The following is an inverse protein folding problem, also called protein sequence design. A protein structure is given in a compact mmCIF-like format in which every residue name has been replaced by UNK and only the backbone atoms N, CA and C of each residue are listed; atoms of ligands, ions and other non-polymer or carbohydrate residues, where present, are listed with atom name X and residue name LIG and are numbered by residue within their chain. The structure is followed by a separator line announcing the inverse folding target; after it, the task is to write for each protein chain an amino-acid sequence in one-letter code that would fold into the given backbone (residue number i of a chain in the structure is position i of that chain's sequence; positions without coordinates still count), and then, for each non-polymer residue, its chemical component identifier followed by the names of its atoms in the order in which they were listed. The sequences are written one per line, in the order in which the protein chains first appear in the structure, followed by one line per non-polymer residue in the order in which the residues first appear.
data_IF_325464993027
#
_entry.id   IF_325464993027
#
_cell.length_a   1.000
_cell.length_b   1.000
_cell.length_c   1.000
_cell.angle_alpha   90.00
_cell.angle_beta   90.00
_cell.angle_gamma   90.00
#
_symmetry.space_group_name_H-M   'P 1'
#
loop_
_entity.id
_entity.type
_entity.pdbx_description
1 polymer ?
#
# COMPACT_ATOMS: atom_id res chain seq x y z
N UNK A 1 -49.82 -19.41 -43.14
CA UNK A 1 -48.53 -19.60 -42.91
C UNK A 1 -47.48 -19.34 -43.25
N UNK A 2 -47.25 -18.01 -42.92
CA UNK A 2 -46.16 -17.18 -43.70
C UNK A 2 -46.03 -15.61 -43.26
N UNK A 3 -46.60 -15.35 -41.51
CA UNK A 3 -46.34 -13.79 -41.27
C UNK A 3 -45.26 -13.98 -39.87
N UNK A 4 -44.58 -14.97 -39.55
CA UNK A 4 -44.18 -14.95 -38.74
C UNK A 4 -42.68 -14.93 -38.66
N UNK A 5 -41.83 -15.27 -39.95
CA UNK A 5 -40.65 -15.39 -40.05
C UNK A 5 -40.03 -14.43 -40.31
N UNK A 6 -40.65 -12.81 -40.15
CA UNK A 6 -40.01 -11.44 -40.27
C UNK A 6 -39.26 -10.92 -39.11
N UNK A 7 -39.81 -11.26 -38.31
CA UNK A 7 -38.99 -10.86 -37.34
C UNK A 7 -37.70 -11.30 -36.45
N UNK A 8 -36.93 -12.38 -37.28
CA UNK A 8 -36.03 -12.88 -36.95
C UNK A 8 -34.61 -11.92 -37.07
N UNK A 9 -34.93 -10.53 -36.83
CA UNK A 9 -33.63 -9.89 -36.56
C UNK A 9 -32.84 -10.15 -35.71
N UNK A 10 -31.65 -10.50 -36.08
CA UNK A 10 -30.10 -11.10 -35.73
C UNK A 10 -29.69 -9.81 -34.85
N UNK A 11 -29.66 -10.05 -33.30
CA UNK A 11 -29.20 -8.99 -32.47
C UNK A 11 -28.20 -9.61 -32.33
N UNK A 12 -26.78 -8.82 -33.43
CA UNK A 12 -25.57 -9.18 -33.30
C UNK A 12 -25.71 -7.60 -32.27
N UNK A 13 -25.60 -8.07 -30.95
CA UNK A 13 -24.96 -6.98 -29.75
C UNK A 13 -24.24 -5.88 -30.83
N UNK A 14 -24.23 -4.37 -30.71
CA UNK A 14 -22.75 -3.68 -31.23
C UNK A 14 -22.20 -4.58 -30.49
N UNK A 15 -20.87 -4.37 -31.22
CA UNK A 15 -19.39 -4.71 -30.18
C UNK A 15 -18.88 -3.51 -29.54
N UNK A 16 -18.74 -3.24 -28.38
CA UNK A 16 -18.86 -1.88 -27.69
C UNK A 16 -17.46 -1.04 -28.28
N UNK A 17 -17.96 -0.23 -28.94
CA UNK A 17 -17.38 0.64 -29.94
C UNK A 17 -16.07 1.00 -28.87
N UNK A 18 -14.72 0.70 -28.89
CA UNK A 18 -13.50 0.86 -28.12
C UNK A 18 -13.47 2.52 -27.62
N UNK A 19 -14.04 2.86 -26.44
CA UNK A 19 -13.32 4.36 -25.96
C UNK A 19 -11.63 4.69 -26.82
N UNK A 20 -11.97 5.66 -27.78
CA UNK A 20 -10.74 6.21 -27.66
C UNK A 20 -9.14 6.67 -26.43
N UNK A 21 -10.00 7.19 -25.89
CA UNK A 21 -9.46 7.97 -24.56
C UNK A 21 -9.08 6.14 -23.96
N UNK A 22 -9.59 5.36 -23.53
CA UNK A 22 -9.32 4.11 -23.21
C UNK A 22 -8.26 3.50 -23.42
N UNK A 23 -8.43 3.25 -24.86
CA UNK A 23 -7.12 2.94 -25.66
C UNK A 23 -6.03 3.29 -25.62
N UNK A 24 -5.95 4.68 -25.55
CA UNK A 24 -4.66 5.75 -25.55
C UNK A 24 -3.77 5.44 -23.92
N UNK A 25 -5.04 5.56 -22.99
CA UNK A 25 -4.24 5.25 -21.75
C UNK A 25 -3.86 3.79 -21.35
N UNK A 26 -4.62 2.87 -21.96
CA UNK A 26 -3.51 1.39 -22.20
C UNK A 26 -2.61 1.37 -22.81
N UNK A 27 -2.74 2.15 -23.84
CA UNK A 27 -1.17 2.10 -24.58
C UNK A 27 -0.46 3.08 -23.89
N UNK A 28 -0.50 3.88 -23.11
CA UNK A 28 0.53 4.87 -22.48
C UNK A 28 0.70 4.45 -21.14
N UNK A 29 -0.01 3.59 -20.45
CA UNK A 29 0.25 2.67 -19.23
C UNK A 29 1.25 1.32 -19.37
N UNK A 30 1.11 0.45 -20.37
CA UNK A 30 1.71 -0.43 -21.32
C UNK A 30 2.99 0.42 -21.33
N UNK A 31 3.37 1.26 -22.24
CA UNK A 31 4.56 1.90 -22.37
C UNK A 31 5.57 2.12 -21.00
N UNK A 32 4.83 2.59 -20.04
CA UNK A 32 5.40 3.01 -19.34
C UNK A 32 5.83 1.75 -18.09
N UNK A 33 4.97 0.92 -18.19
CA UNK A 33 5.39 -0.62 -17.20
C UNK A 33 6.62 -1.00 -18.39
N UNK A 34 7.09 -0.63 -19.44
CA UNK A 34 7.81 -1.27 -20.57
C UNK A 34 9.24 -0.11 -20.10
N UNK A 35 8.85 0.74 -19.08
CA UNK A 35 10.12 1.63 -18.69
C UNK A 35 10.51 2.75 -20.20
N UNK A 36 9.64 2.73 -21.09
CA UNK A 36 9.42 3.79 -22.77
C UNK A 36 8.27 4.90 -21.65
N UNK A 37 8.93 5.95 -21.38
CA UNK A 37 8.01 7.20 -20.66
C UNK A 37 8.06 7.95 -21.72
N UNK A 38 9.31 8.43 -22.54
CA UNK A 38 8.94 8.75 -23.50
C UNK A 38 7.73 8.89 -24.70
N UNK A 39 7.32 7.32 -25.06
CA UNK A 39 6.17 7.00 -25.46
C UNK A 39 5.05 7.32 -24.52
N UNK A 40 5.15 7.04 -23.24
CA UNK A 40 3.61 7.23 -22.35
C UNK A 40 3.73 8.66 -22.08
N UNK A 41 4.35 9.57 -21.85
CA UNK A 41 4.27 11.07 -21.87
C UNK A 41 3.52 11.94 -22.92
N UNK A 42 4.10 11.38 -24.54
CA UNK A 42 3.24 11.31 -25.75
C UNK A 42 1.77 11.32 -25.66
N UNK A 43 1.69 9.77 -25.21
CA UNK A 43 0.30 9.37 -25.25
C UNK A 43 -0.39 9.81 -23.92
N UNK A 44 0.06 10.13 -22.93
CA UNK A 44 -0.79 11.32 -22.02
C UNK A 44 -0.77 12.50 -22.13
N UNK A 45 -0.13 13.01 -22.40
CA UNK A 45 -0.13 15.02 -22.48
C UNK A 45 -1.40 15.62 -23.08
N UNK A 46 -2.04 14.84 -24.51
CA UNK A 46 -2.94 15.59 -24.86
C UNK A 46 -4.42 14.76 -24.06
N UNK A 47 -4.55 13.98 -23.24
CA UNK A 47 -5.77 13.68 -22.33
C UNK A 47 -5.36 14.51 -21.52
N UNK A 48 -4.41 14.27 -20.72
CA UNK A 48 -3.84 15.47 -19.36
C UNK A 48 -4.50 16.95 -19.25
N UNK A 49 -4.47 17.33 -21.10
CA UNK A 49 -4.64 19.00 -21.12
C UNK A 49 -5.82 19.13 -21.69
N UNK A 50 -6.62 18.06 -22.12
CA UNK A 50 -7.96 17.80 -22.05
C UNK A 50 -8.73 17.95 -21.05
N UNK A 51 -8.27 17.60 -19.71
CA UNK A 51 -8.61 17.70 -18.28
C UNK A 51 -8.83 15.85 -17.93
N UNK A 52 -8.26 14.88 -18.49
CA UNK A 52 -8.40 13.39 -18.21
C UNK A 52 -7.80 13.98 -17.05
N UNK A 53 -8.29 13.13 -15.69
CA UNK A 53 -7.76 13.45 -14.35
C UNK A 53 -6.41 11.88 -14.22
N UNK A 54 -6.61 10.91 -14.53
CA UNK A 54 -5.84 9.81 -14.32
C UNK A 54 -4.68 10.16 -15.48
N UNK A 55 -4.53 10.83 -16.64
CA UNK A 55 -2.87 11.11 -17.59
C UNK A 55 -2.62 12.50 -16.63
N UNK A 56 -3.46 13.29 -15.85
CA UNK A 56 -2.67 14.46 -15.29
C UNK A 56 -1.90 14.14 -14.17
N UNK A 57 -2.91 13.07 -13.22
CA UNK A 57 -1.91 12.52 -12.40
C UNK A 57 -0.54 11.19 -12.49
N UNK A 58 -0.49 11.10 -13.82
CA UNK A 58 0.52 10.07 -14.47
C UNK A 58 1.44 11.06 -14.78
N UNK A 59 1.58 12.19 -15.64
CA UNK A 59 2.15 13.19 -16.27
C UNK A 59 2.96 14.13 -14.59
N UNK A 60 1.84 13.99 -13.55
CA UNK A 60 2.62 14.42 -12.32
C UNK A 60 4.00 13.73 -11.45
N UNK A 61 3.21 12.50 -11.59
CA UNK A 61 4.20 11.35 -11.08
C UNK A 61 5.71 11.48 -11.56
N UNK A 62 5.40 11.54 -13.46
CA UNK A 62 6.95 11.13 -13.89
C UNK A 62 8.14 12.48 -13.66
N UNK A 63 6.86 14.02 -13.43
CA UNK A 63 7.76 15.33 -13.19
C UNK A 63 8.70 14.71 -11.98
N UNK A 64 7.59 14.29 -10.91
CA UNK A 64 7.92 14.03 -9.22
C UNK A 64 9.49 13.39 -9.02
N UNK A 65 9.48 11.87 -9.55
CA UNK A 65 10.10 11.13 -9.98
C UNK A 65 11.41 11.41 -11.18
N UNK A 66 11.70 11.96 -11.93
CA UNK A 66 12.56 12.17 -13.48
C UNK A 66 12.03 10.77 -14.39
N UNK A 67 10.51 10.70 -14.76
CA UNK A 67 10.63 9.44 -15.35
C UNK A 67 10.47 10.04 -17.01
N UNK A 68 11.31 9.77 -17.40
CA UNK A 68 10.93 10.05 -19.43
C UNK A 68 11.55 11.77 -19.35
N UNK A 69 11.19 12.39 -18.40
CA UNK A 69 11.39 14.19 -18.42
C UNK A 69 12.43 14.44 -16.77
N UNK A 70 13.33 15.59 -16.94
CA UNK A 70 13.78 16.02 -15.76
C UNK A 70 13.08 16.34 -14.57
N UNK A 71 13.33 15.65 -14.04
CA UNK A 71 12.19 16.04 -12.10
C UNK A 71 12.13 17.39 -11.83
N UNK A 72 10.84 17.87 -11.79
CA UNK A 72 10.40 19.53 -11.34
C UNK A 72 9.43 19.23 -10.77
N UNK A 73 9.58 19.13 -8.95
CA UNK A 73 8.54 19.21 -8.02
C UNK A 73 7.35 20.11 -8.19
N UNK A 74 7.80 21.07 -8.23
CA UNK A 74 6.48 22.55 -8.46
C UNK A 74 5.63 22.16 -9.69
N UNK A 75 6.08 21.41 -10.90
CA UNK A 75 4.97 21.59 -12.07
C UNK A 75 4.33 20.15 -11.96
N UNK A 76 4.87 19.28 -11.18
CA UNK A 76 4.64 18.02 -10.92
C UNK A 76 3.47 17.93 -9.59
N UNK A 77 3.52 19.00 -8.61
CA UNK A 77 2.37 19.10 -7.52
C UNK A 77 1.26 20.09 -8.87
N UNK A 78 1.57 20.55 -9.53
CA UNK A 78 0.41 21.45 -10.41
C UNK A 78 -0.40 20.12 -11.14
N UNK A 79 0.15 19.47 -11.73
CA UNK A 79 -0.50 18.33 -12.50
C UNK A 79 -1.42 17.66 -11.58
N UNK A 80 -0.47 16.93 -10.29
CA UNK A 80 -1.07 16.70 -9.22
C UNK A 80 -2.40 17.18 -8.59
N UNK A 81 -2.43 18.49 -8.41
CA UNK A 81 -3.57 19.14 -8.12
C UNK A 81 -4.50 19.61 -9.19
N UNK A 82 -4.20 19.74 -10.62
CA UNK A 82 -5.37 19.40 -11.09
C UNK A 82 -6.21 18.36 -10.96
N UNK A 83 -5.40 17.03 -11.28
CA UNK A 83 -6.31 15.23 -11.69
C UNK A 83 -6.56 14.97 -9.85
N UNK A 84 -6.25 15.65 -8.83
CA UNK A 84 -7.15 15.85 -7.05
C UNK A 84 -8.39 16.68 -7.40
N UNK A 85 -8.31 17.86 -7.97
CA UNK A 85 -9.54 18.92 -8.06
C UNK A 85 -10.56 18.14 -8.81
N UNK A 86 -9.95 17.50 -9.44
CA UNK A 86 -10.67 16.70 -11.23
C UNK A 86 -11.77 15.08 -10.33
N UNK A 87 -10.75 15.10 -9.05
CA UNK A 87 -11.75 14.15 -8.39
C UNK A 87 -10.61 12.56 -8.63
N UNK A 88 -10.00 12.49 -9.07
CA UNK A 88 -9.25 11.10 -9.19
C UNK A 88 -8.15 10.63 -7.60
N UNK A 89 -9.03 9.54 -7.44
CA UNK A 89 -8.45 9.37 -5.71
C UNK A 89 -6.86 9.09 -5.74
N UNK A 90 -6.38 8.60 -6.85
CA UNK A 90 -4.62 8.74 -7.05
C UNK A 90 -4.11 9.45 -6.78
N UNK A 91 -4.73 10.90 -8.12
CA UNK A 91 -4.43 12.07 -7.89
C UNK A 91 -4.42 13.13 -6.48
N UNK A 92 -5.48 12.84 -5.86
CA UNK A 92 -6.11 13.04 -4.34
C UNK A 92 -4.74 12.79 -3.22
N UNK A 93 -4.39 11.19 -3.57
CA UNK A 93 -3.51 10.43 -2.91
C UNK A 93 -2.00 11.40 -2.64
N UNK A 94 -1.23 11.25 -4.17
CA UNK A 94 -0.70 11.47 -4.49
C UNK A 94 -0.14 13.60 -4.18
N UNK A 95 -1.22 13.82 -4.51
CA UNK A 95 -0.91 15.47 -4.19
C UNK A 95 -1.06 15.81 -2.33
N UNK A 96 -1.97 14.68 -1.70
CA UNK A 96 -1.51 15.06 -0.21
C UNK A 96 -0.24 14.53 0.60
N UNK A 97 0.79 13.32 -0.24
CA UNK A 97 1.81 13.39 -0.26
C UNK A 97 2.78 14.06 -0.38
N UNK A 98 2.69 15.39 -0.95
CA UNK A 98 3.55 16.49 -1.92
C UNK A 98 3.00 17.36 -0.38
N UNK A 99 2.57 17.53 -0.36
CA UNK A 99 1.55 18.77 1.00
C UNK A 99 2.24 17.93 2.86
N UNK A 100 2.23 16.86 2.54
CA UNK A 100 3.12 15.80 3.62
C UNK A 100 4.72 16.48 3.68
N UNK A 101 5.08 16.55 2.58
CA UNK A 101 7.14 16.87 2.27
C UNK A 101 7.08 17.97 2.67
N UNK A 102 6.23 19.19 2.38
CA UNK A 102 6.75 20.56 2.91
C UNK A 102 8.03 21.00 1.36
N UNK A 103 8.37 22.27 1.60
CA UNK A 103 9.54 22.64 0.79
C UNK A 103 10.25 22.21 0.00
N UNK A 104 10.78 21.35 0.54
CA UNK A 104 12.24 21.01 -0.60
C UNK A 104 11.27 19.93 -1.58
N UNK A 105 9.87 19.62 -1.56
CA UNK A 105 9.45 18.89 -2.46
C UNK A 105 8.26 20.33 -3.81
N UNK A 106 8.03 21.34 -2.57
CA UNK A 106 6.86 21.79 -3.80
C UNK A 106 7.87 23.23 -3.69
N UNK A 107 8.24 23.54 -3.31
CA UNK A 107 8.85 25.04 -3.17
C UNK A 107 8.33 26.08 -2.37
N UNK A 108 7.08 25.60 -1.44
CA UNK A 108 6.09 25.78 -0.41
C UNK A 108 6.40 25.35 0.96
N UNK A 109 5.89 25.65 1.73
CA UNK A 109 5.46 25.15 3.20
C UNK A 109 4.34 24.01 3.25
N UNK A 110 4.82 23.05 3.97
CA UNK A 110 4.21 21.53 4.14
C UNK A 110 2.43 22.36 4.66
N UNK A 111 1.99 21.55 4.39
CA UNK A 111 0.20 21.46 4.71
C UNK A 111 -0.31 20.17 4.82
N UNK A 112 -0.17 19.87 5.71
CA UNK A 112 -0.11 18.44 6.55
C UNK A 112 -2.15 18.68 6.66
N UNK A 113 -2.48 19.83 7.23
CA UNK A 113 -3.93 19.97 7.43
C UNK A 113 -4.41 19.63 5.71
N UNK A 114 -4.01 20.11 5.18
CA UNK A 114 -4.66 19.86 3.34
C UNK A 114 -4.16 18.24 2.92
N UNK A 115 -3.21 17.90 3.22
CA UNK A 115 -3.12 16.58 3.18
C UNK A 115 -3.83 15.70 3.90
N UNK A 116 -4.23 15.79 5.21
CA UNK A 116 -4.94 15.45 5.78
C UNK A 116 -6.97 15.09 4.87
N UNK A 117 -7.40 16.25 4.77
CA UNK A 117 -8.43 16.39 3.96
C UNK A 117 -8.15 15.35 2.47
N UNK A 118 -7.08 15.53 1.45
CA UNK A 118 -6.86 14.93 0.63
C UNK A 118 -7.24 13.10 0.61
N UNK A 119 -6.31 12.65 1.53
CA UNK A 119 -5.91 11.49 2.13
C UNK A 119 -7.56 11.27 2.32
N UNK A 120 -8.20 11.57 3.41
CA UNK A 120 -9.87 10.97 3.56
C UNK A 120 -10.46 11.22 2.20
N UNK A 121 -10.34 12.10 0.79
CA UNK A 121 -11.29 12.50 -0.21
C UNK A 121 -10.68 11.36 -0.68
N UNK A 122 -9.42 10.35 -1.09
CA UNK A 122 -9.24 9.29 -1.55
C UNK A 122 -9.55 7.92 -0.93
N UNK A 123 -9.68 7.96 0.38
CA UNK A 123 -10.04 6.91 1.47
C UNK A 123 -11.05 6.99 0.87
N UNK A 124 -12.34 7.59 0.95
CA UNK A 124 -14.23 7.60 1.15
C UNK A 124 -14.21 6.79 -0.87
N UNK A 125 -13.42 7.43 -1.49
CA UNK A 125 -13.08 6.74 -3.22
C UNK A 125 -13.03 5.49 -3.07
N UNK A 126 -12.27 4.76 -1.83
CA UNK A 126 -11.60 3.28 -1.74
C UNK A 126 -10.20 3.18 -2.00
N UNK A 127 -9.40 4.10 -2.16
CA UNK A 127 -7.84 4.14 -2.19
C UNK A 127 -6.96 3.54 -1.21
N UNK A 128 -6.87 2.51 -1.27
CA UNK A 128 -6.50 1.69 -0.40
C UNK A 128 -5.34 1.92 0.87
N UNK A 129 -4.14 3.14 -0.45
CA UNK A 129 -3.15 3.70 0.16
C UNK A 129 -3.28 4.85 0.80
N UNK A 130 -4.15 5.50 0.44
CA UNK A 130 -4.74 6.67 1.09
C UNK A 130 -5.59 6.19 2.13
N UNK A 131 -6.63 4.96 2.93
CA UNK A 131 -6.81 4.55 3.54
C UNK A 131 -6.17 3.76 4.87
N UNK A 132 -4.64 3.44 4.42
CA UNK A 132 -3.80 3.37 5.47
C UNK A 132 -3.55 4.48 5.53
N UNK A 133 -2.61 5.69 5.02
CA UNK A 133 -2.45 6.53 5.51
C UNK A 133 -3.23 7.19 6.44
N UNK A 134 -4.58 7.52 5.77
CA UNK A 134 -5.85 7.75 6.87
C UNK A 134 -5.90 7.30 8.36
N UNK A 135 -5.43 6.20 8.27
CA UNK A 135 -5.70 4.98 9.59
C UNK A 135 -4.13 5.84 10.22
N UNK A 136 -3.54 6.11 9.77
CA UNK A 136 -2.08 6.52 10.23
C UNK A 136 -2.06 7.41 11.22
N UNK A 137 -2.77 8.68 10.20
CA UNK A 137 -2.81 10.30 10.48
C UNK A 137 -3.75 10.16 11.83
N UNK A 138 -4.90 9.35 11.73
CA UNK A 138 -5.82 9.42 12.91
C UNK A 138 -5.13 8.59 14.24
N UNK A 139 -3.93 7.72 14.03
CA UNK A 139 -3.31 6.63 15.49
C UNK A 139 -2.28 8.39 15.82
N UNK A 140 -1.63 8.77 15.08
CA UNK A 140 -0.24 9.64 15.36
C UNK A 140 -1.40 11.07 16.39
N UNK A 141 -2.66 11.55 15.70
CA UNK A 141 -3.18 12.32 16.46
C UNK A 141 -2.51 13.59 16.79
N UNK A 142 -1.86 14.05 15.70
CA UNK A 142 -0.69 15.44 15.59
C UNK A 142 -1.45 16.12 14.43
N UNK A 143 -1.83 15.69 13.18
CA UNK A 143 -2.53 16.49 12.25
C UNK A 143 -3.63 16.78 12.32
N UNK A 144 -4.34 15.48 12.51
CA UNK A 144 -5.91 15.32 13.35
C UNK A 144 -6.14 14.80 14.06
N UNK A 145 -7.57 15.42 14.90
CA UNK A 145 -7.38 14.56 16.08
C UNK A 145 -7.31 13.00 16.09
N UNK A 146 -6.73 12.04 17.07
CA UNK A 146 -6.91 11.13 17.46
C UNK A 146 -8.62 10.02 17.68
N UNK A 147 -8.59 9.16 16.57
CA UNK A 147 -9.66 8.08 17.06
C UNK A 147 -9.10 6.79 16.78
N UNK A 148 -8.89 6.14 17.35
CA UNK A 148 -8.46 4.76 17.25
C UNK A 148 -9.44 3.64 16.41
N UNK A 149 -10.73 4.07 16.60
CA UNK A 149 -11.91 3.54 16.26
C UNK A 149 -11.80 3.46 14.92
N UNK A 150 -12.08 4.98 14.48
CA UNK A 150 -11.91 5.50 13.14
C UNK A 150 -10.70 4.70 12.11
N UNK A 151 -9.45 4.79 12.99
CA UNK A 151 -8.13 4.31 12.14
C UNK A 151 -8.28 3.01 12.08
N UNK A 152 -8.78 2.03 13.11
CA UNK A 152 -9.21 1.20 12.97
C UNK A 152 -9.83 0.58 11.61
N UNK A 153 -11.31 0.85 11.48
CA UNK A 153 -11.94 0.83 10.33
C UNK A 153 -11.35 1.37 9.08
N UNK A 154 -10.49 2.16 9.51
CA UNK A 154 -9.73 2.62 7.52
C UNK A 154 -8.83 1.44 7.57
N UNK A 155 -8.10 1.22 8.66
CA UNK A 155 -7.01 0.05 8.63
C UNK A 155 -7.70 -1.23 7.69
N UNK A 156 -9.00 -1.27 8.14
CA UNK A 156 -9.48 -2.96 7.88
C UNK A 156 -9.92 -3.07 6.46
N UNK A 157 -10.25 -1.85 5.93
CA UNK A 157 -10.51 -1.60 4.76
C UNK A 157 -9.26 -1.31 3.50
N UNK A 158 -8.09 -0.78 3.96
CA UNK A 158 -6.98 -0.77 3.37
C UNK A 158 -6.45 -2.59 3.29
N UNK A 159 -6.21 -3.18 4.34
CA UNK A 159 -5.81 -4.25 4.59
C UNK A 159 -6.95 -5.14 3.54
N UNK A 160 -7.84 -5.11 3.46
CA UNK A 160 -8.77 -5.89 2.59
C UNK A 160 -8.82 -5.52 0.93
N UNK A 161 -7.98 -4.23 0.68
CA UNK A 161 -7.53 -3.78 -0.30
C UNK A 161 -5.86 -4.62 -0.31
N UNK A 162 -5.24 -5.44 0.11
CA UNK A 162 -4.04 -5.65 0.13
C UNK A 162 -3.11 -5.25 1.27
N UNK A 163 -3.03 -3.88 1.32
CA UNK A 163 -1.99 -3.31 1.58
C UNK A 163 -1.37 -3.42 3.10
N UNK A 164 -0.39 -4.18 2.92
CA UNK A 164 0.56 -5.07 4.12
C UNK A 164 0.73 -4.20 5.57
N UNK A 165 1.05 -3.19 5.68
CA UNK A 165 1.26 -2.13 6.53
C UNK A 165 0.05 -1.55 7.48
N UNK A 166 -1.12 -1.43 6.39
CA UNK A 166 -2.43 -1.56 7.27
C UNK A 166 -2.73 -2.87 8.02
N UNK A 167 -2.38 -3.82 7.79
CA UNK A 167 -2.68 -5.65 8.43
C UNK A 167 -1.23 -5.38 9.97
N UNK A 168 -0.15 -4.94 9.32
CA UNK A 168 0.79 -4.91 10.60
C UNK A 168 -0.09 -3.26 11.47
N UNK A 169 -0.56 -2.34 11.51
CA UNK A 169 -1.11 -1.71 12.06
C UNK A 169 -2.26 -2.38 13.09
N UNK A 170 -3.14 -3.16 12.16
CA UNK A 170 -4.32 -3.95 12.78
C UNK A 170 -3.81 -4.86 14.06
N UNK A 171 -2.63 -5.58 13.36
CA UNK A 171 -2.07 -6.36 14.69
C UNK A 171 -1.65 -5.40 16.16
N UNK A 172 -1.05 -4.04 15.75
CA UNK A 172 -0.50 -3.42 16.87
C UNK A 172 -1.89 -2.85 17.72
N UNK A 173 -2.79 -2.48 16.86
CA UNK A 173 -4.60 -2.05 17.41
C UNK A 173 -4.51 -3.16 18.31
N UNK A 174 -4.79 -4.35 18.11
CA UNK A 174 -4.94 -5.51 19.22
C UNK A 174 -3.79 -5.98 20.23
N UNK A 175 -3.10 -5.50 20.19
CA UNK A 175 -2.01 -5.75 20.58
C UNK A 175 -1.47 -4.86 22.12
N UNK A 176 -1.85 -3.72 21.52
CA UNK A 176 -1.89 -2.51 22.41
C UNK A 176 -3.39 -1.65 23.11
N UNK A 177 -4.51 -2.86 22.53
CA UNK A 177 -5.84 -2.43 22.85
C UNK A 177 -6.37 -0.48 22.81
N UNK A 178 -5.60 -0.27 21.57
CA UNK A 178 -5.90 1.07 20.91
C UNK A 178 -7.24 0.82 20.21
N UNK A 179 -8.46 1.64 20.94
CA UNK A 179 -9.66 1.70 20.52
C UNK A 179 -10.46 0.13 19.92
N UNK A 180 -9.76 -1.39 20.47
CA UNK A 180 -10.21 -2.37 20.72
C UNK A 180 -9.50 -2.88 21.83
N UNK A 181 -10.16 -3.85 22.14
CA UNK A 181 -9.93 -4.92 23.52
C UNK A 181 -8.66 -5.80 23.02
N UNK A 182 -8.21 -5.68 23.97
CA UNK A 182 -6.62 -6.32 23.32
C UNK A 182 -6.92 -8.27 23.55
N UNK A 183 -6.77 -8.30 22.46
CA UNK A 183 -6.77 -9.95 21.63
C UNK A 183 -5.09 -10.37 20.76
N UNK A 184 -4.15 -10.67 21.85
CA UNK A 184 -2.87 -11.34 21.58
C UNK A 184 -3.20 -11.98 19.70
N UNK A 185 -4.32 -13.17 20.16
CA UNK A 185 -4.39 -14.14 18.78
C UNK A 185 -4.65 -13.01 17.58
N UNK A 186 -5.43 -12.55 17.76
CA UNK A 186 -5.46 -11.54 16.51
C UNK A 186 -5.01 -10.73 15.79
N UNK A 187 -3.52 -10.17 16.79
CA UNK A 187 -2.89 -9.43 16.31
C UNK A 187 -1.43 -9.73 15.54
N UNK A 188 -1.59 -11.74 16.06
CA UNK A 188 -0.53 -12.35 15.34
C UNK A 188 -1.07 -12.66 14.13
N UNK A 189 -2.36 -12.88 14.29
CA UNK A 189 -3.13 -12.98 12.78
C UNK A 189 -3.06 -11.97 12.16
N UNK A 190 -3.09 -10.76 12.25
CA UNK A 190 -2.98 -9.51 11.62
C UNK A 190 -1.41 -9.60 10.95
N UNK A 191 -0.35 -10.00 12.12
CA UNK A 191 1.11 -9.57 11.81
C UNK A 191 1.40 -10.69 10.77
N UNK A 192 0.68 -12.16 10.93
CA UNK A 192 1.15 -12.93 10.43
C UNK A 192 0.50 -12.90 8.65
N UNK A 193 -0.60 -11.76 7.81
CA UNK A 193 -0.90 -11.73 7.14
C UNK A 193 -0.35 -10.56 6.75
N UNK A 194 0.33 -9.50 7.19
CA UNK A 194 1.13 -8.49 7.05
C UNK A 194 2.53 -9.10 6.91
N UNK A 195 3.09 -9.94 6.75
CA UNK A 195 4.45 -10.75 6.92
C UNK A 195 4.09 -11.67 5.77
N UNK A 196 3.07 -12.37 5.17
CA UNK A 196 2.52 -13.22 4.02
C UNK A 196 2.85 -11.58 2.46
N UNK A 197 2.23 -10.60 3.29
CA UNK A 197 2.38 -9.33 2.27
C UNK A 197 4.23 -8.88 2.31
N UNK A 198 5.15 -9.57 3.02
CA UNK A 198 6.02 -8.98 2.73
C UNK A 198 6.64 -8.06 3.48
N UNK A 199 5.45 -7.37 4.28
CA UNK A 199 6.04 -6.07 5.17
C UNK A 199 7.38 -6.91 6.33
N UNK A 200 8.11 -5.72 6.63
CA UNK A 200 9.17 -6.19 7.07
C UNK A 200 9.00 -6.07 9.32
N UNK A 201 8.21 -4.89 8.96
CA UNK A 201 7.59 -4.79 10.37
C UNK A 201 6.69 -5.42 11.16
N UNK A 202 5.57 -5.94 9.92
CA UNK A 202 5.02 -7.28 10.59
C UNK A 202 5.72 -8.81 10.66
N UNK A 203 6.81 -8.78 9.98
CA UNK A 203 7.55 -9.96 10.06
C UNK A 203 8.77 -9.81 11.52
N UNK A 204 9.11 -8.79 11.91
CA UNK A 204 9.50 -8.37 13.30
C UNK A 204 8.64 -8.85 14.72
N UNK A 205 7.57 -8.26 14.22
CA UNK A 205 6.54 -8.18 15.19
C UNK A 205 5.73 -10.19 15.49
N UNK A 206 5.93 -10.55 14.57
CA UNK A 206 5.44 -11.83 14.25
C UNK A 206 6.30 -12.54 15.00
N UNK A 207 7.99 -12.69 14.64
CA UNK A 207 8.91 -12.86 15.28
C UNK A 207 9.00 -12.95 16.86
N UNK A 208 8.56 -11.76 17.04
CA UNK A 208 8.84 -10.85 18.68
C UNK A 208 7.61 -11.71 19.38
N UNK A 209 6.68 -12.13 18.71
CA UNK A 209 5.04 -12.75 19.43
C UNK A 209 5.65 -14.13 19.38
N UNK A 210 6.19 -14.83 18.60
CA UNK A 210 6.61 -16.29 18.46
C UNK A 210 7.98 -16.34 19.60
N UNK A 211 8.63 -15.38 19.81
CA UNK A 211 9.74 -15.43 21.07
C UNK A 211 9.20 -15.57 22.43
N UNK A 212 7.98 -14.77 22.31
CA UNK A 212 7.46 -14.44 23.61
C UNK A 212 6.39 -15.48 23.74
N UNK A 213 5.62 -16.09 23.40
CA UNK A 213 4.48 -16.80 23.32
C UNK A 213 2.95 -16.02 23.80
N UNK A 214 3.22 -14.86 22.72
CA UNK A 214 2.05 -13.75 23.11
C UNK A 214 1.15 -13.69 21.74
N UNK A 215 0.13 -14.80 22.15
CA UNK A 215 -0.87 -14.62 20.84
C UNK A 215 -0.89 -15.73 19.64
N UNK A 216 0.42 -16.90 20.23
CA UNK A 216 0.92 -17.90 19.60
C UNK A 216 1.86 -18.95 20.47
N UNK A 217 1.74 -20.02 20.26
CA UNK A 217 3.14 -20.52 21.14
C UNK A 217 4.28 -20.68 21.13
N UNK A 218 5.32 -20.59 22.12
CA UNK A 218 6.74 -20.12 21.53
C UNK A 218 7.45 -21.02 20.56
N UNK A 219 8.38 -20.63 19.55
CA UNK A 219 8.64 -21.03 18.52
C UNK A 219 9.73 -20.10 18.39
N UNK A 220 11.37 -20.66 18.92
CA UNK A 220 11.80 -19.45 18.75
C UNK A 220 12.91 -19.64 17.27
N UNK A 221 12.93 -21.00 16.83
CA UNK A 221 13.58 -20.73 15.68
C UNK A 221 12.77 -20.49 14.41
N UNK A 222 11.41 -20.34 14.69
CA UNK A 222 11.38 -19.08 13.88
C UNK A 222 10.33 -18.02 14.02
N UNK A 223 10.57 -17.36 15.01
CA UNK A 223 10.89 -16.15 15.53
C UNK A 223 12.42 -15.67 15.23
N UNK A 224 13.32 -16.64 15.49
CA UNK A 224 14.76 -15.85 14.85
C UNK A 224 14.86 -16.05 13.29
N UNK A 225 14.03 -16.57 12.76
CA UNK A 225 14.11 -16.68 10.88
C UNK A 225 13.61 -15.34 10.93
N UNK A 226 12.17 -15.19 11.39
CA UNK A 226 11.08 -14.23 10.69
C UNK A 226 11.95 -12.65 11.44
N UNK A 227 12.85 -12.68 12.44
CA UNK A 227 13.12 -11.34 12.95
C UNK A 227 14.60 -10.99 12.06
N UNK A 228 15.55 -12.30 11.13
CA UNK A 228 16.44 -11.74 10.43
C UNK A 228 15.72 -11.71 9.43
N UNK A 229 14.12 -11.99 8.73
CA UNK A 229 13.94 -11.81 7.80
C UNK A 229 13.97 -10.15 7.61
N UNK A 230 12.86 -9.50 8.66
CA UNK A 230 12.68 -8.07 9.35
C UNK A 230 13.95 -7.20 8.84
N UNK A 231 14.92 -7.93 9.68
CA UNK A 231 15.76 -7.15 9.23
C UNK A 231 16.89 -7.30 8.03
N UNK A 232 16.81 -8.03 7.00
CA UNK A 232 17.36 -8.21 6.22
C UNK A 232 15.58 -6.66 5.46
N UNK A 233 14.34 -7.20 5.24
CA UNK A 233 13.96 -6.45 4.81
C UNK A 233 13.75 -4.28 5.29
N UNK A 234 14.74 -4.26 6.67
CA UNK A 234 14.88 -3.02 6.86
C UNK A 234 14.16 -2.27 8.07
N UNK A 235 13.52 -3.34 8.42
CA UNK A 235 12.66 -3.14 9.91
C UNK A 235 13.84 -2.99 11.29
N UNK A 236 13.61 -1.61 11.32
CA UNK A 236 14.31 -1.70 12.95
C UNK A 236 13.68 -2.26 13.87
N UNK A 237 12.68 -2.32 14.13
CA UNK A 237 11.70 -3.43 15.47
C UNK A 237 12.37 -4.88 15.53
N UNK A 238 13.01 -5.46 14.74
CA UNK A 238 13.90 -6.30 15.09
C UNK A 238 14.98 -6.48 15.86
N UNK A 239 15.54 -5.07 15.56
CA UNK A 239 16.86 -5.14 16.40
C UNK A 239 16.77 -5.92 17.87
N UNK A 240 16.26 -5.37 19.03
CA UNK A 240 15.98 -5.78 20.54
C UNK A 240 15.73 -7.26 20.59
N UNK A 241 15.36 -7.96 19.48
CA UNK A 241 14.82 -9.18 20.08
C UNK A 241 15.64 -10.16 18.82
N UNK A 242 16.89 -9.86 17.96
CA UNK A 242 17.73 -10.61 17.94
C UNK A 242 18.66 -11.65 19.13
N UNK A 243 19.35 -10.48 19.67
CA UNK A 243 20.47 -11.30 20.73
C UNK A 243 19.17 -11.80 21.45
N UNK A 244 18.73 -11.68 22.50
CA UNK A 244 17.43 -12.23 23.23
C UNK A 244 17.21 -13.63 22.87
N UNK A 245 16.78 -13.76 21.50
CA UNK A 245 16.22 -14.85 20.82
C UNK A 245 18.03 -15.54 20.53
N UNK A 246 18.62 -15.34 20.21
CA UNK A 246 20.34 -16.53 19.85
C UNK A 246 20.61 -16.99 21.10
N UNK A 247 20.54 -16.59 22.16
CA UNK A 247 20.91 -16.63 23.02
C UNK A 247 20.30 -17.31 23.68
N UNK A 248 19.00 -18.39 23.05
CA UNK A 248 18.14 -19.46 23.79
C UNK A 248 18.26 -20.24 22.84
N UNK A 249 18.69 -20.48 21.79
CA UNK A 249 19.01 -21.10 20.76
C UNK A 249 20.38 -21.95 20.83
N UNK A 250 20.35 -23.46 20.85
CA UNK A 250 21.53 -23.99 20.06
C UNK A 250 22.34 -23.77 18.62
N UNK A 251 23.59 -23.73 18.29
CA UNK A 251 24.06 -23.67 16.98
C UNK A 251 23.20 -24.53 16.00
N UNK A 252 22.69 -25.44 16.30
CA UNK A 252 22.19 -26.53 14.95
C UNK A 252 20.43 -25.34 15.00
N UNK A 253 20.11 -25.01 16.01
CA UNK A 253 18.67 -24.41 15.85
C UNK A 253 18.97 -22.90 15.20
N UNK A 254 20.17 -22.47 15.25
CA UNK A 254 20.06 -21.02 14.84
C UNK A 254 20.17 -21.14 13.21
N UNK A 255 21.32 -22.28 12.86
CA UNK A 255 21.61 -22.44 11.52
C UNK A 255 20.17 -23.00 11.04
N UNK A 256 19.26 -23.56 11.68
CA UNK A 256 18.12 -23.97 10.75
C UNK A 256 17.59 -22.70 10.78
N UNK A 257 16.75 -21.48 11.85
CA UNK A 257 16.57 -20.11 11.49
C UNK A 257 17.18 -19.81 10.60
N UNK A 258 18.68 -19.75 10.34
CA UNK A 258 18.84 -18.88 9.44
C UNK A 258 18.65 -19.64 7.90
N UNK A 259 18.83 -21.03 7.68
CA UNK A 259 18.44 -20.83 6.77
C UNK A 259 16.75 -21.21 6.20
N UNK A 260 16.23 -21.06 6.77
CA UNK A 260 14.36 -20.60 7.14
C UNK A 260 14.26 -19.09 6.56
N UNK A 261 14.97 -18.17 7.10
CA UNK A 261 15.14 -17.18 6.93
C UNK A 261 15.29 -16.77 5.05
N UNK A 262 16.36 -17.87 4.55
CA UNK A 262 16.61 -17.49 3.16
C UNK A 262 15.74 -18.19 2.46
N UNK A 263 14.93 -18.97 2.94
CA UNK A 263 13.95 -19.38 1.61
C UNK A 263 12.85 -18.09 0.77
N UNK A 264 12.29 -18.62 -0.46
CA UNK A 264 11.20 -18.19 -0.81
C UNK A 264 9.99 -18.00 0.43
N UNK A 265 9.25 -16.65 0.52
CA UNK A 265 8.63 -16.12 1.15
C UNK A 265 7.26 -17.54 1.47
N UNK A 266 6.40 -18.01 0.60
CA UNK A 266 6.08 -18.94 0.54
C UNK A 266 5.95 -20.01 1.50
N UNK A 267 7.44 -20.35 1.16
CA UNK A 267 8.09 -22.02 1.52
C UNK A 267 8.33 -21.71 3.34
N UNK A 268 8.58 -20.52 3.44
CA UNK A 268 8.95 -20.19 4.76
C UNK A 268 7.50 -20.51 5.57
N UNK A 269 6.37 -19.61 5.10
CA UNK A 269 5.13 -19.74 5.67
C UNK A 269 4.28 -21.28 5.75
N UNK A 270 4.54 -21.74 4.53
CA UNK A 270 3.77 -23.07 4.26
C UNK A 270 4.51 -24.29 5.55
N UNK A 271 6.10 -23.94 6.05
CA UNK A 271 6.75 -24.63 7.20
C UNK A 271 6.07 -24.16 8.55
N UNK A 272 5.33 -23.20 8.80
CA UNK A 272 5.01 -22.24 9.90
C UNK A 272 4.05 -22.45 10.17
N UNK A 273 2.88 -23.27 9.50
CA UNK A 273 1.37 -23.84 9.83
C UNK A 273 1.47 -25.05 10.97
N UNK A 274 1.07 -24.67 11.85
CA UNK A 274 0.88 -26.19 12.53
C UNK A 274 0.01 -27.46 12.34
#
# INVERSE_FOLDING_TARGET
MRWLDRFRRSTTEPTPVADPTAEQMDAALTAAKAGDYDTALALWEPLARAGHARAQNNIGACFAEGLGVPSDRPLALKWLTLSADAGDPVGQRNCAAFHMQGSDATGSDADPAKAAKLYRMAAEQGDAEAQDMLSWLLLEGEIIPSDPAEAKLWAERAAEGGVAASMTRLGMLYHNALGVDRDPAKAVFWWRKGAEGNDADAQAMLGAACHMGAGTPVDRIAALAWLIRAMNGGSALAQPFLTPVRENLSAPEIAEAERRAKLPLADMIAGDTP
#
